data_IF_069463794503
#
_entry.id   IF_069463794503
#
_cell.length_a   1.000
_cell.length_b   1.000
_cell.length_c   1.000
_cell.angle_alpha   90.00
_cell.angle_beta   90.00
_cell.angle_gamma   90.00
#
_symmetry.space_group_name_H-M   'P 1'
#
loop_
_entity.id
_entity.type
_entity.pdbx_description
1 polymer ?
#
# COMPACT_ATOMS: atom_id res chain seq x y z
N UNK A 1 3.85 10.68 22.40
CA UNK A 1 2.83 9.33 22.45
C UNK A 1 3.38 8.76 21.16
N UNK A 2 4.26 7.84 21.37
CA UNK A 2 4.42 6.63 19.93
C UNK A 2 3.51 5.91 19.12
N UNK A 3 2.99 6.81 18.32
CA UNK A 3 1.95 6.32 17.25
C UNK A 3 2.81 5.00 16.79
N UNK A 4 1.76 4.01 17.24
CA UNK A 4 1.83 2.62 17.17
C UNK A 4 2.16 2.16 15.46
N UNK A 5 3.51 1.56 15.32
CA UNK A 5 4.24 1.71 13.91
C UNK A 5 3.04 0.49 13.30
N UNK A 6 2.18 -0.27 13.98
CA UNK A 6 1.07 -0.88 13.05
C UNK A 6 -0.38 -0.18 12.95
N UNK A 7 -0.41 1.22 14.02
CA UNK A 7 -1.59 1.52 13.60
C UNK A 7 -1.45 2.81 12.33
N UNK A 8 0.03 3.17 12.33
CA UNK A 8 0.42 4.09 11.03
C UNK A 8 0.25 3.14 9.32
N UNK A 9 0.94 2.01 10.10
CA UNK A 9 0.50 0.93 9.01
C UNK A 9 -0.69 0.56 8.30
N UNK A 10 -1.15 0.13 9.25
CA UNK A 10 -3.22 0.53 8.84
C UNK A 10 -3.70 1.33 8.55
N UNK A 11 -3.21 2.78 8.89
CA UNK A 11 -3.86 3.87 8.35
C UNK A 11 -3.54 3.87 6.90
N UNK A 12 -2.33 3.87 6.76
CA UNK A 12 -1.77 3.77 5.12
C UNK A 12 -2.36 3.04 4.14
N UNK A 13 -2.55 1.41 4.78
CA UNK A 13 -2.94 0.09 4.13
C UNK A 13 -4.71 0.64 4.14
N UNK A 14 -5.60 0.96 4.65
CA UNK A 14 -6.87 1.28 4.50
C UNK A 14 -7.15 2.37 3.70
N UNK A 15 -6.38 3.63 3.78
CA UNK A 15 -6.07 4.53 2.81
C UNK A 15 -6.04 4.37 0.66
N UNK A 16 -4.74 3.28 1.33
CA UNK A 16 -4.67 3.07 -0.11
C UNK A 16 -6.02 1.86 -0.71
N UNK A 17 -6.68 0.88 0.35
CA UNK A 17 -7.49 0.52 0.22
C UNK A 17 -8.37 0.84 -0.62
N UNK A 18 -8.92 1.73 0.06
CA UNK A 18 -10.69 2.46 -0.33
C UNK A 18 -9.93 3.38 -1.77
N UNK A 19 -8.73 3.80 -1.98
CA UNK A 19 -8.38 4.64 -2.69
C UNK A 19 -8.39 3.61 -4.31
N UNK A 20 -7.97 2.36 -4.18
CA UNK A 20 -8.14 0.70 -5.00
C UNK A 20 -9.57 0.59 -5.26
N UNK A 21 -10.45 0.41 -3.83
CA UNK A 21 -11.84 -0.09 -3.92
C UNK A 21 -12.81 1.14 -4.90
N UNK A 22 -12.30 2.31 -4.84
CA UNK A 22 -12.98 3.55 -5.70
C UNK A 22 -12.69 3.71 -7.19
N UNK A 23 -11.11 3.60 -7.29
CA UNK A 23 -10.66 3.97 -8.80
C UNK A 23 -10.26 2.39 -9.40
N UNK A 24 -10.68 1.61 -8.30
CA UNK A 24 -9.01 0.30 -9.25
C UNK A 24 -8.08 0.38 -9.68
N UNK A 25 -7.42 1.19 -9.20
CA UNK A 25 -5.97 1.57 -10.12
C UNK A 25 -5.26 2.49 -8.23
N UNK A 26 -3.79 2.41 -8.64
CA UNK A 26 -2.93 3.31 -7.50
C UNK A 26 -2.94 4.26 -7.68
N UNK A 27 -2.88 5.10 -6.67
CA UNK A 27 -2.69 7.00 -6.69
C UNK A 27 -1.39 6.85 -7.96
N UNK A 28 -2.36 8.07 -8.72
CA UNK A 28 -1.09 8.50 -9.55
C UNK A 28 0.09 9.76 -9.20
N UNK A 29 1.13 9.93 -9.37
CA UNK A 29 2.24 10.70 -9.16
C UNK A 29 2.00 12.02 -9.18
N UNK A 30 0.74 12.85 -10.41
CA UNK A 30 0.50 14.04 -10.34
C UNK A 30 -0.50 14.32 -9.09
N UNK A 31 -1.60 13.82 -8.04
CA UNK A 31 -1.83 14.08 -7.09
C UNK A 31 -0.97 13.99 -5.74
N UNK A 32 0.18 15.09 -5.50
CA UNK A 32 0.97 15.26 -4.30
C UNK A 32 0.54 14.55 -2.98
N UNK A 33 -1.08 14.57 -2.82
CA UNK A 33 -1.84 14.05 -1.73
C UNK A 33 -1.82 12.66 -1.76
N UNK A 34 -1.78 11.95 -2.31
CA UNK A 34 -1.69 10.33 -2.79
C UNK A 34 -0.17 10.01 -2.84
N UNK A 35 0.92 10.89 -3.65
CA UNK A 35 2.01 10.56 -3.80
C UNK A 35 2.69 9.73 -2.49
N UNK A 36 2.83 9.80 -0.93
CA UNK A 36 2.69 9.39 -0.19
C UNK A 36 2.64 8.16 -0.45
N UNK A 37 1.17 7.62 -0.56
CA UNK A 37 0.78 6.17 -0.35
C UNK A 37 1.20 5.68 -1.30
N UNK A 38 1.46 6.30 -2.28
CA UNK A 38 2.09 5.29 -3.61
C UNK A 38 3.85 5.25 -3.19
N UNK A 39 4.70 5.99 -2.69
CA UNK A 39 5.86 5.54 -2.03
C UNK A 39 5.70 4.79 -1.37
N UNK A 40 4.78 4.92 -0.09
CA UNK A 40 4.64 3.50 0.92
C UNK A 40 4.71 2.44 0.17
N UNK A 41 3.32 2.19 -0.68
CA UNK A 41 3.34 0.89 -0.84
C UNK A 41 5.16 0.38 -1.88
N UNK A 42 5.19 0.79 -2.83
CA UNK A 42 6.98 0.50 -3.14
C UNK A 42 8.00 0.59 -2.29
N UNK A 43 7.94 1.16 -1.03
CA UNK A 43 8.56 0.77 -0.17
C UNK A 43 8.48 -0.62 0.42
N UNK A 44 7.03 -0.97 0.67
CA UNK A 44 6.70 -1.96 1.37
C UNK A 44 7.02 -3.44 0.66
N UNK A 45 6.86 -2.82 -1.03
CA UNK A 45 7.32 -4.19 -1.63
C UNK A 45 8.58 -4.29 -1.74
N UNK A 46 9.49 -3.12 -1.85
CA UNK A 46 10.78 -3.42 -1.91
C UNK A 46 11.03 -4.28 -0.92
N UNK A 47 10.62 -4.18 0.33
CA UNK A 47 11.05 -4.66 1.75
C UNK A 47 10.36 -6.56 1.52
N UNK A 48 9.01 -6.86 1.12
CA UNK A 48 8.87 -7.75 0.77
C UNK A 48 9.57 -8.83 -0.10
N UNK A 49 10.32 -7.98 -1.04
CA UNK A 49 11.35 -8.40 -2.04
C UNK A 49 12.46 -8.91 -1.35
N UNK A 50 12.93 -8.14 -0.45
CA UNK A 50 14.33 -8.16 0.80
C UNK A 50 13.89 -9.27 1.80
N UNK A 51 12.79 -10.02 1.98
CA UNK A 51 12.51 -11.02 2.75
C UNK A 51 12.38 -9.93 4.62
N UNK A 52 12.09 -8.70 4.46
CA UNK A 52 12.26 -7.89 5.56
C UNK A 52 10.85 -7.66 6.21
N UNK A 53 10.01 -8.65 5.87
CA UNK A 53 8.27 -8.60 5.75
C UNK A 53 7.83 -9.91 6.47
N UNK A 54 7.02 -9.36 7.25
CA UNK A 54 6.17 -10.78 7.95
C UNK A 54 4.92 -11.05 6.57
N UNK A 55 4.86 -12.44 6.33
CA UNK A 55 4.01 -12.97 5.30
C UNK A 55 2.80 -12.27 5.12
N UNK A 56 2.03 -12.26 6.91
CA UNK A 56 0.61 -11.54 6.66
C UNK A 56 0.71 -10.08 5.74
N UNK A 57 1.45 -9.21 5.89
CA UNK A 57 1.84 -8.17 5.76
C UNK A 57 1.65 -8.29 4.26
N UNK A 58 2.92 -9.19 3.93
CA UNK A 58 3.15 -9.53 2.55
C UNK A 58 1.85 -10.04 2.01
N UNK A 59 0.74 -10.87 2.44
CA UNK A 59 -0.47 -11.08 1.61
C UNK A 59 -1.46 -9.96 1.81
N UNK A 60 -1.73 -9.27 2.31
CA UNK A 60 -2.56 -7.82 2.64
C UNK A 60 -2.44 -6.75 1.09
N UNK A 61 -0.47 -6.74 0.91
CA UNK A 61 -0.30 -5.90 -0.09
C UNK A 61 -0.25 -6.41 -1.19
N UNK A 62 -0.40 -7.56 -1.31
CA UNK A 62 -0.73 -8.49 -2.37
C UNK A 62 -2.14 -8.42 -2.70
N UNK A 63 -2.95 -8.45 -1.94
CA UNK A 63 -4.49 -8.63 -2.37
C UNK A 63 -4.41 -7.50 -2.61
N UNK A 64 -4.21 -6.40 -2.15
CA UNK A 64 -4.09 -4.58 -2.39
C UNK A 64 -3.80 -4.63 -4.05
N UNK A 65 -2.58 -5.40 -4.56
CA UNK A 65 -2.10 -5.55 -5.85
C UNK A 65 -3.05 -6.22 -7.17
N UNK A 66 -4.03 -7.78 -6.68
CA UNK A 66 -4.74 -8.02 -7.22
C UNK A 66 -5.64 -7.36 -7.27
N UNK A 67 -6.52 -6.83 -6.23
CA UNK A 67 -7.38 -5.53 -6.63
C UNK A 67 -7.48 -4.65 -7.16
N UNK A 68 -6.57 -3.78 -7.58
CA UNK A 68 -6.28 -3.18 -8.84
C UNK A 68 -6.08 -3.53 -10.49
N UNK A 69 -6.90 -3.25 -11.29
CA UNK A 69 -6.39 -3.83 -12.84
C UNK A 69 -5.82 -3.55 -13.30
N UNK A 70 -4.56 -4.40 -12.98
CA UNK A 70 -3.28 -4.25 -13.85
C UNK A 70 -3.87 -4.76 -15.47
N UNK A 71 -3.62 -3.82 -16.31
CA UNK A 71 -4.11 -3.77 -17.72
C UNK A 71 -2.13 -4.84 -17.82
N UNK A 72 -2.65 -6.03 -18.69
CA UNK A 72 -1.48 -6.59 -18.74
C UNK A 72 -1.16 -6.91 -20.33
#
# INVERSE_FOLDING_TARGET
MAMDREETWNKNYQALKAYVEEHKQFPDKKKVENRALLNWWKYNKKRIKQGAMTEDKQALLLELSNMRTVHK
#
